data_IF_943685809019
#
_entry.id   IF_943685809019
#
_cell.length_a   1.000
_cell.length_b   1.000
_cell.length_c   1.000
_cell.angle_alpha   90.00
_cell.angle_beta   90.00
_cell.angle_gamma   90.00
#
_symmetry.space_group_name_H-M   'P 1'
#
loop_
_entity.id
_entity.type
_entity.pdbx_description
1 polymer ?
#
# COMPACT_ATOMS: atom_id res chain seq x y z
N UNK A 1 -7.07 31.78 -15.32
CA UNK A 1 -7.99 31.96 -14.28
C UNK A 1 -8.49 30.76 -14.42
N UNK A 2 -8.08 29.78 -13.47
CA UNK A 2 -8.82 28.84 -12.89
C UNK A 2 -9.36 29.07 -11.61
N UNK A 3 -10.52 29.21 -11.47
CA UNK A 3 -11.42 29.02 -10.44
C UNK A 3 -11.18 27.66 -9.98
N UNK A 4 -10.04 27.78 -8.60
CA UNK A 4 -10.45 27.33 -7.53
C UNK A 4 -11.42 27.65 -6.18
N UNK A 5 -12.70 26.49 -6.93
CA UNK A 5 -13.69 26.22 -5.93
C UNK A 5 -13.17 24.89 -4.93
N UNK A 6 -12.73 25.38 -3.92
CA UNK A 6 -12.96 24.49 -2.84
C UNK A 6 -13.94 24.01 -2.55
N UNK A 7 -14.19 23.09 -2.56
CA UNK A 7 -15.85 22.47 -2.51
C UNK A 7 -15.39 21.04 -1.90
N UNK A 8 -15.31 21.61 -0.32
CA UNK A 8 -15.13 20.26 0.49
C UNK A 8 -16.66 20.09 1.57
N UNK A 9 -17.51 19.07 1.50
CA UNK A 9 -18.97 19.49 2.21
C UNK A 9 -18.89 18.56 2.90
N UNK A 10 -19.90 18.59 3.86
CA UNK A 10 -19.83 17.17 4.79
C UNK A 10 -19.93 16.05 4.49
N UNK A 11 -20.46 15.68 3.18
CA UNK A 11 -21.16 14.64 2.28
C UNK A 11 -19.71 13.64 2.38
N UNK A 12 -18.54 13.96 1.74
CA UNK A 12 -16.99 13.14 1.65
C UNK A 12 -16.72 12.70 3.09
N UNK A 13 -17.13 13.56 4.52
CA UNK A 13 -16.99 13.20 5.75
C UNK A 13 -17.44 12.28 5.96
N UNK A 14 -18.54 12.30 5.81
CA UNK A 14 -19.81 11.24 6.15
C UNK A 14 -19.35 10.25 5.39
N UNK A 15 -19.06 10.11 4.10
CA UNK A 15 -18.97 8.71 3.50
C UNK A 15 -18.00 8.46 3.34
N UNK A 16 -17.03 8.81 4.14
CA UNK A 16 -15.64 8.27 4.88
C UNK A 16 -15.89 7.18 5.74
N UNK A 17 -16.50 8.30 6.82
CA UNK A 17 -16.83 7.08 7.78
C UNK A 17 -17.72 5.84 7.88
N UNK A 18 -18.90 6.41 6.92
CA UNK A 18 -19.31 5.16 6.49
C UNK A 18 -18.62 3.97 5.97
N UNK A 19 -17.34 4.11 4.58
CA UNK A 19 -16.88 3.43 4.32
C UNK A 19 -15.89 2.93 5.49
N UNK A 20 -15.54 3.41 6.44
CA UNK A 20 -14.98 2.64 7.67
C UNK A 20 -15.68 1.14 8.53
N UNK A 21 -16.85 1.03 8.88
CA UNK A 21 -17.52 0.52 9.09
C UNK A 21 -18.34 -0.14 7.99
N UNK A 22 -18.80 0.16 7.62
CA UNK A 22 -19.77 -0.13 5.97
C UNK A 22 -19.85 0.16 4.77
N UNK A 23 -18.61 -0.67 4.48
CA UNK A 23 -17.83 -0.55 3.31
C UNK A 23 -18.37 -1.00 1.90
N UNK A 24 -18.85 -0.55 0.63
CA UNK A 24 -19.26 -0.18 -0.35
C UNK A 24 -18.77 -1.64 -1.23
N UNK A 25 -17.43 -2.13 -0.66
CA UNK A 25 -16.59 -3.28 -0.82
C UNK A 25 -17.38 -4.95 -0.28
N UNK A 26 -16.78 -5.47 -0.62
CA UNK A 26 -16.68 -7.37 -0.09
C UNK A 26 -16.19 -7.30 1.27
N UNK A 27 -16.81 -7.69 2.40
CA UNK A 27 -16.11 -7.82 3.57
C UNK A 27 -16.38 -9.29 4.09
N UNK A 28 -15.09 -9.72 4.77
CA UNK A 28 -14.99 -10.87 5.37
C UNK A 28 -15.12 -10.61 6.80
N UNK A 29 -16.25 -11.28 7.81
CA UNK A 29 -16.18 -10.73 9.32
C UNK A 29 -15.57 -12.05 9.91
N UNK A 30 -15.00 -12.04 10.98
CA UNK A 30 -14.37 -12.60 12.13
C UNK A 30 -14.94 -12.17 13.63
N UNK A 31 -15.41 -13.10 13.77
CA UNK A 31 -16.08 -13.05 15.31
C UNK A 31 -15.36 -13.58 16.52
N UNK A 32 -15.44 -12.75 17.69
CA UNK A 32 -14.84 -13.00 19.20
C UNK A 32 -14.01 -14.32 18.92
N UNK A 33 -14.46 -15.73 18.18
CA UNK A 33 -14.27 -17.04 18.12
C UNK A 33 -12.56 -17.10 17.46
N UNK A 34 -12.81 -16.15 15.92
CA UNK A 34 -11.82 -16.09 15.29
C UNK A 34 -10.73 -14.64 15.64
N UNK A 35 -10.18 -14.37 16.79
CA UNK A 35 -9.19 -13.31 17.00
C UNK A 35 -8.18 -13.32 16.20
N UNK A 36 -7.66 -12.10 15.61
CA UNK A 36 -6.08 -11.20 14.81
C UNK A 36 -4.95 -11.49 16.35
N UNK A 37 -4.44 -12.86 16.45
CA UNK A 37 -3.36 -12.55 16.90
C UNK A 37 -2.45 -11.52 16.79
N UNK A 38 -2.20 -10.25 17.62
CA UNK A 38 -1.28 -8.93 17.14
C UNK A 38 -0.18 -9.15 17.65
N UNK A 39 1.14 -9.16 17.08
CA UNK A 39 2.53 -8.95 17.52
C UNK A 39 2.60 -7.85 19.34
N UNK A 40 2.22 -7.21 19.36
CA UNK A 40 1.56 -6.64 20.22
C UNK A 40 1.23 -7.16 21.84
N UNK A 41 0.70 -8.38 21.47
CA UNK A 41 -0.36 -9.33 22.33
C UNK A 41 -1.79 -8.99 22.93
N UNK A 42 -1.83 -8.53 21.69
CA UNK A 42 -3.78 -7.96 22.20
C UNK A 42 -4.23 -8.77 20.85
N UNK A 43 -5.24 -9.62 21.50
CA UNK A 43 -6.13 -10.57 20.07
C UNK A 43 -7.09 -9.37 19.84
N UNK A 44 -7.16 -8.98 18.73
CA UNK A 44 -8.01 -8.29 17.80
C UNK A 44 -9.14 -9.10 17.35
N UNK A 45 -10.35 -8.92 17.94
CA UNK A 45 -12.09 -9.43 17.69
C UNK A 45 -13.21 -8.21 18.37
N UNK A 46 -14.04 -8.49 17.43
CA UNK A 46 -14.56 -8.69 16.26
C UNK A 46 -13.80 -7.93 15.33
N UNK A 47 -13.63 -8.26 14.09
CA UNK A 47 -12.58 -7.73 13.36
C UNK A 47 -13.13 -7.41 11.88
N UNK A 48 -13.01 -6.90 10.99
CA UNK A 48 -13.55 -7.03 9.30
C UNK A 48 -12.16 -6.69 8.68
N UNK A 49 -12.53 -7.77 7.59
CA UNK A 49 -11.49 -7.24 6.23
C UNK A 49 -12.18 -6.79 5.48
N UNK A 50 -11.99 -5.84 4.40
CA UNK A 50 -12.82 -4.96 2.82
C UNK A 50 -12.12 -5.59 1.80
N UNK A 51 -12.38 -6.18 1.18
CA UNK A 51 -11.63 -7.02 -0.18
C UNK A 51 -12.52 -6.65 -1.24
N UNK A 52 -11.89 -6.99 -2.61
CA UNK A 52 -12.27 -7.12 -3.80
C UNK A 52 -11.46 -8.07 -4.48
N UNK A 53 -12.38 -8.83 -5.40
CA UNK A 53 -11.81 -9.44 -6.63
C UNK A 53 -12.17 -9.59 -7.74
N UNK A 54 -11.33 -9.58 -8.60
CA UNK A 54 -11.64 -9.59 -10.31
C UNK A 54 -10.80 -10.59 -10.81
N UNK A 55 -11.50 -11.11 -12.01
CA UNK A 55 -11.98 -12.41 -12.93
C UNK A 55 -12.51 -13.62 -12.29
N UNK A 56 -11.82 -14.99 -12.56
CA UNK A 56 -12.09 -16.31 -11.64
C UNK A 56 -11.83 -17.14 -11.33
N UNK A 57 -11.68 -17.55 -9.82
CA UNK A 57 -11.28 -18.58 -9.33
C UNK A 57 -11.49 -20.04 -10.48
N UNK A 58 -10.59 -20.61 -10.40
CA UNK A 58 -10.63 -21.60 -11.01
C UNK A 58 -10.91 -23.13 -10.43
N UNK A 59 -11.60 -24.00 -10.81
CA UNK A 59 -12.50 -25.25 -10.02
C UNK A 59 -10.38 -25.95 -9.05
N UNK A 60 -9.71 -25.76 -9.68
CA UNK A 60 -8.49 -26.07 -9.01
C UNK A 60 -7.95 -25.10 -8.01
N UNK A 61 -8.94 -24.15 -7.76
CA UNK A 61 -8.40 -22.95 -6.77
C UNK A 61 -6.76 -22.41 -7.03
N UNK A 62 -6.11 -22.75 -8.13
CA UNK A 62 -4.35 -22.78 -8.62
C UNK A 62 -4.08 -21.44 -9.22
N UNK A 63 -5.70 -20.35 -9.77
CA UNK A 63 -4.71 -19.48 -10.30
C UNK A 63 -5.36 -17.86 -10.03
N UNK A 64 -5.15 -18.00 -8.19
CA UNK A 64 -5.46 -16.95 -7.33
C UNK A 64 -3.96 -15.74 -7.06
N UNK A 65 -4.31 -14.65 -7.44
CA UNK A 65 -3.34 -13.56 -7.57
C UNK A 65 -3.39 -12.61 -6.03
N UNK A 66 -2.82 -12.36 -4.62
CA UNK A 66 -2.98 -11.92 -3.95
C UNK A 66 -2.00 -10.28 -3.99
N UNK A 67 -3.32 -8.90 -4.14
CA UNK A 67 -2.24 -7.57 -4.45
C UNK A 67 -2.21 -7.23 -3.04
N UNK A 68 -1.05 -6.82 -2.85
CA UNK A 68 -0.52 -6.15 -1.52
C UNK A 68 -0.89 -4.40 -1.30
N UNK A 69 -1.50 -4.29 -1.50
CA UNK A 69 -1.55 -2.55 -1.79
C UNK A 69 -0.56 -1.61 -0.65
N UNK A 70 0.14 -0.66 -1.57
CA UNK A 70 0.63 0.10 -0.83
C UNK A 70 0.26 1.25 -0.01
N UNK A 71 1.37 2.02 1.23
CA UNK A 71 0.51 3.01 2.14
C UNK A 71 -0.42 3.28 1.71
N UNK A 72 -1.12 3.95 1.32
CA UNK A 72 -2.27 5.13 0.67
C UNK A 72 -2.93 4.26 -0.28
N UNK A 73 -2.58 3.39 -0.80
CA UNK A 73 -3.88 2.16 -1.56
C UNK A 73 -4.88 1.81 -0.71
N UNK A 74 -5.59 0.94 -1.26
CA UNK A 74 -7.12 0.26 -0.58
C UNK A 74 -7.04 -1.05 -1.83
N UNK A 75 -8.55 -1.59 -1.28
CA UNK A 75 -9.05 -2.90 -1.84
C UNK A 75 -9.24 -2.34 -3.24
N UNK A 76 -9.45 -1.19 -3.89
CA UNK A 76 -10.07 -0.69 -5.15
C UNK A 76 -8.79 -0.56 -6.29
N UNK A 77 -8.59 -1.69 -6.90
CA UNK A 77 -7.40 -1.91 -7.88
C UNK A 77 -7.72 -1.12 -9.05
N UNK A 78 -9.36 -1.98 -9.56
CA UNK A 78 -9.15 -2.15 -11.19
C UNK A 78 -10.82 -1.52 -11.47
N UNK A 79 -11.56 -1.28 -10.22
CA UNK A 79 -12.80 -1.05 -10.11
C UNK A 79 -13.33 0.82 -9.84
N UNK A 80 -14.01 1.71 -10.45
CA UNK A 80 -14.71 2.99 -9.96
C UNK A 80 -14.32 3.26 -8.19
N UNK A 81 -13.46 4.03 -7.87
CA UNK A 81 -13.40 4.00 -6.39
C UNK A 81 -14.44 5.07 -5.57
N UNK A 82 -15.31 4.16 -4.33
CA UNK A 82 -16.39 4.87 -3.73
C UNK A 82 -16.55 6.24 -3.35
N UNK A 83 -16.01 6.45 -2.92
CA UNK A 83 -15.23 7.72 -2.13
C UNK A 83 -14.74 8.96 -3.27
N UNK A 84 -13.90 8.59 -4.23
CA UNK A 84 -13.30 9.70 -5.33
C UNK A 84 -13.69 9.70 -6.54
N UNK A 85 -14.59 8.66 -6.82
CA UNK A 85 -15.34 8.66 -8.24
C UNK A 85 -13.99 8.31 -9.74
N UNK A 86 -13.14 8.16 -8.93
CA UNK A 86 -11.78 8.04 -9.87
C UNK A 86 -11.49 6.57 -10.20
N UNK A 87 -11.11 5.95 -11.26
CA UNK A 87 -10.57 4.86 -11.67
C UNK A 87 -9.62 4.26 -10.60
N UNK A 88 -10.11 2.90 -10.28
CA UNK A 88 -9.27 1.98 -9.24
C UNK A 88 -7.58 2.68 -9.37
N UNK A 89 -6.53 2.71 -8.63
CA UNK A 89 -5.38 2.73 -8.36
C UNK A 89 -4.21 2.01 -9.22
N UNK A 90 -4.83 0.95 -9.87
CA UNK A 90 -3.44 -0.25 -10.81
C UNK A 90 -4.68 -0.43 -12.27
N UNK A 91 -5.21 0.12 -12.58
CA UNK A 91 -5.64 0.19 -13.77
C UNK A 91 -4.90 -0.17 -14.88
N UNK A 92 -3.20 0.00 -14.85
CA UNK A 92 -2.28 -0.53 -15.33
C UNK A 92 -1.75 -1.23 -15.75
N UNK A 93 -2.11 -2.01 -14.43
CA UNK A 93 -1.12 -3.51 -14.90
C UNK A 93 -2.44 -4.72 -14.87
N UNK A 94 -3.99 -4.00 -13.85
CA UNK A 94 -4.82 -5.21 -13.78
C UNK A 94 -5.60 -5.19 -15.09
N UNK A 95 -5.98 -6.28 -15.27
CA UNK A 95 -7.43 -5.82 -16.43
C UNK A 95 -7.21 -7.06 -17.53
N UNK A 96 -8.32 -7.26 -18.70
CA UNK A 96 -8.04 -8.41 -19.52
C UNK A 96 -6.83 -7.79 -20.77
N UNK A 97 -6.29 -8.44 -20.70
CA UNK A 97 -4.68 -9.22 -21.64
C UNK A 97 -3.54 -8.30 -21.06
N UNK A 98 -3.57 -7.80 -19.62
CA UNK A 98 -2.57 -6.74 -18.95
C UNK A 98 -1.80 -7.73 -18.21
N UNK A 99 -0.87 -7.61 -17.12
CA UNK A 99 0.13 -8.46 -17.07
C UNK A 99 -0.25 -9.35 -15.52
N UNK A 100 -1.70 -8.49 -14.99
CA UNK A 100 -2.48 -8.98 -14.38
C UNK A 100 -3.36 -9.20 -14.81
N UNK A 101 -3.59 -10.45 -15.62
CA UNK A 101 -4.62 -10.30 -16.61
C UNK A 101 -5.88 -11.36 -15.86
N UNK A 102 -7.08 -10.60 -15.46
CA UNK A 102 -8.12 -10.80 -15.17
C UNK A 102 -9.33 -12.13 -16.00
N UNK A 103 -8.90 -12.13 -17.11
CA UNK A 103 -8.89 -13.39 -17.80
C UNK A 103 -8.58 -14.72 -17.80
N UNK A 104 -7.48 -14.69 -17.01
CA UNK A 104 -6.82 -15.75 -16.51
C UNK A 104 -6.56 -15.96 -14.98
N UNK A 105 -6.26 -15.14 -14.45
CA UNK A 105 -6.27 -15.18 -12.59
C UNK A 105 -7.49 -14.91 -12.26
N UNK A 106 -7.46 -15.20 -10.92
CA UNK A 106 -8.27 -14.42 -9.59
C UNK A 106 -7.62 -13.23 -8.99
N UNK A 107 -7.73 -12.30 -9.29
CA UNK A 107 -6.81 -11.47 -8.33
C UNK A 107 -7.83 -10.80 -7.11
N UNK A 108 -7.38 -10.64 -6.09
CA UNK A 108 -7.88 -10.41 -4.40
C UNK A 108 -6.86 -9.24 -3.97
N UNK A 109 -7.64 -8.33 -3.93
CA UNK A 109 -6.66 -7.06 -3.15
C UNK A 109 -7.65 -6.88 -1.66
N UNK A 110 -7.05 -6.72 -0.85
CA UNK A 110 -8.07 -6.37 0.79
C UNK A 110 -7.00 -5.01 0.97
N UNK A 111 -7.95 -4.10 1.78
CA UNK A 111 -7.75 -3.22 2.65
C UNK A 111 -6.31 -3.69 3.74
N UNK A 112 -5.50 -3.24 4.34
CA UNK A 112 -4.88 -3.90 5.09
C UNK A 112 -5.39 -3.49 6.93
N UNK A 113 -5.40 -4.20 7.60
CA UNK A 113 -5.65 -3.69 8.82
C UNK A 113 -5.09 -2.94 9.83
N UNK A 114 -5.95 -1.99 10.29
CA UNK A 114 -5.38 -0.69 10.36
C UNK A 114 -5.35 0.30 9.20
N UNK A 115 -5.89 0.42 8.15
CA UNK A 115 -6.51 0.96 6.95
C UNK A 115 -7.56 1.69 7.86
N UNK A 116 -8.11 2.80 6.40
CA UNK A 116 -9.23 3.44 6.08
C UNK A 116 -10.44 3.25 5.78
N UNK A 117 -10.33 2.04 4.48
CA UNK A 117 -10.88 1.95 3.66
C UNK A 117 -11.86 0.33 4.00
N UNK A 118 -13.33 0.34 4.56
CA UNK A 118 -13.37 -0.86 5.23
C UNK A 118 -12.88 -1.82 6.34
N UNK A 119 -11.62 -2.47 6.02
CA UNK A 119 -10.94 -2.88 7.34
C UNK A 119 -10.73 -2.51 8.33
N UNK A 120 -10.74 -3.04 9.44
CA UNK A 120 -11.13 -2.61 11.11
C UNK A 120 -9.49 -2.01 10.81
N UNK A 121 -9.91 -0.30 11.86
CA UNK A 121 -8.63 0.80 12.17
C UNK A 121 -8.94 1.06 12.93
N UNK A 122 -8.05 2.19 13.13
CA UNK A 122 -8.37 3.98 14.45
C UNK A 122 -9.39 4.62 14.04
N UNK A 123 -9.88 3.96 12.53
CA UNK A 123 -11.34 5.27 12.23
C UNK A 123 -12.57 3.95 12.45
N UNK A 124 -12.37 3.30 12.63
CA UNK A 124 -13.14 1.90 12.98
C UNK A 124 -14.08 2.43 13.86
N UNK A 125 -15.44 1.57 14.32
CA UNK A 125 -16.00 1.49 15.77
C UNK A 125 -15.59 0.90 16.24
N UNK A 126 -15.26 0.99 18.04
CA UNK A 126 -14.91 -0.06 18.67
C UNK A 126 -15.80 -0.98 19.53
N UNK A 127 -15.69 -2.13 19.22
CA UNK A 127 -17.33 -2.61 19.57
C UNK A 127 -17.46 -2.74 20.73
N UNK A 128 -16.44 -2.59 21.86
CA UNK A 128 -16.44 -2.72 22.93
C UNK A 128 -17.19 -1.08 24.09
N UNK A 129 -16.61 -0.30 23.24
CA UNK A 129 -16.89 1.33 23.63
C UNK A 129 -18.23 1.86 23.54
N UNK A 130 -18.35 1.56 21.92
CA UNK A 130 -19.63 2.11 20.52
C UNK A 130 -18.62 3.53 20.29
N UNK A 131 -17.57 3.67 20.46
CA UNK A 131 -17.36 4.81 20.10
C UNK A 131 -16.11 4.51 19.19
N UNK A 132 -15.53 5.42 18.20
CA UNK A 132 -14.28 5.31 17.07
C UNK A 132 -13.28 4.65 18.24
N UNK A 133 -12.02 3.61 17.34
CA UNK A 133 -11.18 3.10 18.31
C UNK A 133 -10.18 4.50 18.33
N UNK A 134 -10.20 5.46 17.37
CA UNK A 134 -8.87 6.07 17.55
C UNK A 134 -7.33 6.08 18.14
N UNK A 135 -6.36 6.52 18.64
CA UNK A 135 -5.79 5.58 19.94
C UNK A 135 -5.68 4.67 20.72
N UNK A 136 -7.20 4.14 21.11
CA UNK A 136 -6.93 3.08 21.57
C UNK A 136 -7.04 1.55 20.54
N UNK A 137 -6.76 1.98 19.72
CA UNK A 137 -6.57 0.66 18.23
C UNK A 137 -4.95 0.26 18.80
N UNK A 138 -5.01 -1.14 18.64
CA UNK A 138 -3.53 -2.05 19.09
C UNK A 138 -2.51 -1.42 17.76
N UNK A 139 -1.11 -0.96 18.25
CA UNK A 139 -0.17 -0.77 17.41
C UNK A 139 -0.05 -2.10 16.84
N UNK A 140 0.10 -2.00 15.30
CA UNK A 140 0.25 -2.85 14.53
C UNK A 140 1.69 -2.81 13.54
N UNK A 141 1.42 -3.95 12.87
CA UNK A 141 2.97 -4.69 12.26
C UNK A 141 2.53 -4.65 11.23
N UNK A 142 3.51 -5.31 9.88
CA UNK A 142 3.27 -5.72 8.52
C UNK A 142 3.02 -7.26 8.77
N UNK A 143 3.46 -8.07 9.90
CA UNK A 143 3.10 -9.26 9.78
C UNK A 143 1.68 -9.29 10.76
N UNK A 144 0.89 -8.44 11.32
CA UNK A 144 -0.09 -8.42 11.64
C UNK A 144 -1.25 -8.37 10.22
N UNK A 145 -0.85 -7.20 9.42
CA UNK A 145 -1.73 -7.30 8.10
C UNK A 145 -1.48 -8.83 7.26
N UNK A 146 -0.29 -9.43 7.31
CA UNK A 146 -0.23 -10.31 6.40
C UNK A 146 -0.65 -11.59 6.76
N UNK A 147 -0.92 -11.86 8.55
CA UNK A 147 -1.87 -12.86 9.40
C UNK A 147 -3.12 -12.55 8.97
N UNK A 148 -3.73 -11.28 9.02
CA UNK A 148 -5.18 -10.62 8.31
C UNK A 148 -5.33 -11.34 6.99
N UNK A 149 -4.23 -11.00 6.37
CA UNK A 149 -4.63 -11.31 4.59
C UNK A 149 -4.55 -13.24 4.58
N UNK A 150 -3.73 -13.82 5.52
CA UNK A 150 -3.83 -14.93 5.63
C UNK A 150 -5.36 -15.88 5.77
N UNK A 151 -5.93 -15.13 6.93
CA UNK A 151 -6.72 -15.08 7.36
C UNK A 151 -8.15 -15.08 6.45
N UNK A 152 -8.10 -13.78 5.46
CA UNK A 152 -8.93 -13.71 4.46
C UNK A 152 -9.18 -14.62 3.54
N UNK A 153 -7.61 -15.13 2.73
CA UNK A 153 -7.19 -16.62 1.89
C UNK A 153 -8.03 -17.97 2.41
N UNK A 154 -7.95 -18.12 3.77
CA UNK A 154 -8.60 -19.44 4.36
C UNK A 154 -10.15 -19.16 3.81
N UNK A 155 -10.84 -18.00 4.54
CA UNK A 155 -11.90 -17.92 3.99
C UNK A 155 -12.20 -18.09 3.00
N UNK A 156 -11.95 -17.50 1.78
CA UNK A 156 -11.85 -17.88 0.53
C UNK A 156 -11.80 -19.33 -0.03
N UNK A 157 -11.38 -20.28 0.96
CA UNK A 157 -10.95 -21.34 0.83
C UNK A 157 -9.96 -21.44 -0.36
N UNK A 158 -8.58 -21.04 -0.30
CA UNK A 158 -7.58 -20.84 -1.06
C UNK A 158 -6.16 -21.08 -0.54
N UNK A 159 -5.75 -22.78 -0.54
CA UNK A 159 -4.64 -23.69 -0.25
C UNK A 159 -3.27 -22.20 -0.47
N UNK A 160 -2.96 -22.58 -1.61
CA UNK A 160 -2.05 -21.56 -1.87
C UNK A 160 -2.27 -20.40 -3.09
N UNK A 161 -1.99 -19.78 -3.02
CA UNK A 161 -1.65 -18.62 -3.94
C UNK A 161 -0.65 -19.04 -5.11
N UNK A 162 -0.87 -18.29 -6.44
CA UNK A 162 -0.43 -18.80 -7.95
C UNK A 162 0.74 -17.39 -7.23
N UNK A 163 0.37 -16.33 -7.23
CA UNK A 163 1.57 -15.26 -7.02
C UNK A 163 1.15 -13.95 -5.48
N UNK A 164 1.90 -13.88 -5.19
CA UNK A 164 1.74 -12.37 -4.28
C UNK A 164 2.47 -11.30 -5.15
N UNK A 165 1.81 -10.20 -5.17
CA UNK A 165 2.39 -9.01 -5.99
C UNK A 165 2.02 -7.51 -4.75
N UNK A 166 3.02 -6.69 -5.00
CA UNK A 166 2.97 -5.47 -3.98
C UNK A 166 3.99 -4.53 -4.16
N UNK A 167 3.85 -3.01 -4.54
CA UNK A 167 4.93 -2.15 -4.48
C UNK A 167 5.02 -1.32 -3.26
N UNK A 168 6.03 -0.92 -2.95
CA UNK A 168 6.45 0.02 -1.35
C UNK A 168 5.70 -0.64 -0.04
N UNK A 169 5.33 -0.64 0.67
CA UNK A 169 4.44 -0.93 1.65
C UNK A 169 4.18 -2.72 1.52
N UNK A 170 3.34 -2.07 -0.24
CA UNK A 170 2.94 -3.90 -0.25
C UNK A 170 3.93 -4.55 -0.43
N UNK A 171 5.29 -4.26 -0.81
CA UNK A 171 6.35 -4.97 -1.36
C UNK A 171 6.78 -5.64 0.08
N UNK A 172 6.80 -5.28 1.07
CA UNK A 172 7.06 -5.55 2.65
C UNK A 172 6.21 -6.55 2.88
N UNK A 173 4.86 -6.42 2.40
CA UNK A 173 3.68 -7.70 2.81
C UNK A 173 3.96 -9.12 2.18
N UNK A 174 4.27 -8.22 0.93
CA UNK A 174 5.24 -9.38 0.01
C UNK A 174 5.88 -10.71 0.44
N UNK A 175 7.38 -9.70 0.83
CA UNK A 175 7.83 -10.03 1.75
C UNK A 175 7.91 -11.02 2.59
N UNK A 176 7.15 -10.59 3.21
CA UNK A 176 6.75 -11.01 5.06
C UNK A 176 5.53 -12.47 4.46
N UNK A 177 4.89 -12.33 3.35
CA UNK A 177 4.01 -13.42 2.95
C UNK A 177 4.87 -14.32 2.65
N UNK A 178 5.89 -14.61 2.23
CA UNK A 178 7.15 -15.57 1.63
C UNK A 178 8.06 -16.29 3.07
N UNK A 179 8.09 -15.01 4.01
CA UNK A 179 9.04 -15.49 5.22
C UNK A 179 7.60 -16.58 6.10
N UNK A 180 6.32 -15.49 6.40
CA UNK A 180 5.65 -16.35 6.70
C UNK A 180 5.34 -17.61 6.59
N UNK A 181 4.60 -17.50 5.70
CA UNK A 181 3.67 -18.87 4.69
C UNK A 181 4.72 -19.19 3.48
N UNK A 182 6.02 -19.56 3.40
CA UNK A 182 6.63 -20.52 2.55
C UNK A 182 6.09 -21.31 1.88
N UNK A 183 5.50 -22.04 2.03
CA UNK A 183 4.58 -23.40 1.74
C UNK A 183 2.99 -23.24 0.50
N UNK A 184 2.41 -21.30 0.85
CA UNK A 184 1.75 -20.94 0.66
C UNK A 184 1.62 -20.01 -0.55
N UNK A 185 2.46 -20.03 -1.09
CA UNK A 185 3.14 -18.97 -1.84
C UNK A 185 4.24 -19.42 -2.95
N UNK A 186 3.29 -19.16 -4.79
CA UNK A 186 4.20 -20.01 -5.60
C UNK A 186 5.47 -19.08 -6.17
N UNK A 187 4.75 -17.99 -6.43
CA UNK A 187 5.63 -16.57 -7.12
C UNK A 187 5.14 -15.78 -6.34
N UNK A 188 6.33 -14.83 -6.53
CA UNK A 188 6.33 -13.36 -5.53
C UNK A 188 6.82 -11.90 -6.42
N UNK A 189 6.30 -11.41 -6.66
CA UNK A 189 6.93 -10.08 -7.68
C UNK A 189 6.68 -8.95 -6.27
N UNK A 190 7.40 -8.49 -5.60
CA UNK A 190 8.12 -7.81 -4.47
C UNK A 190 9.03 -6.49 -5.63
N UNK A 191 8.31 -5.11 -5.55
CA UNK A 191 8.29 -4.18 -6.11
C UNK A 191 8.82 -2.75 -5.23
N UNK A 192 9.95 -2.03 -5.58
CA UNK A 192 10.21 -0.91 -5.13
C UNK A 192 10.00 -0.81 -3.63
N UNK A 193 10.71 -1.92 -3.02
CA UNK A 193 10.41 -2.24 -1.33
C UNK A 193 11.85 -2.57 -1.03
N UNK A 194 12.05 -3.03 0.31
CA UNK A 194 12.83 -3.07 0.96
C UNK A 194 12.76 -4.30 2.20
N UNK A 195 13.43 -4.63 2.76
CA UNK A 195 13.57 -5.85 4.00
C UNK A 195 13.53 -5.44 5.04
N UNK A 196 13.56 -3.84 5.52
CA UNK A 196 13.25 -3.14 6.37
C UNK A 196 13.30 -1.73 6.02
N UNK A 197 12.97 -0.61 6.90
CA UNK A 197 13.42 0.43 6.33
C UNK A 197 14.56 1.13 6.76
N UNK A 198 15.29 2.15 6.59
CA UNK A 198 16.28 2.86 6.49
C UNK A 198 15.82 3.96 7.19
N UNK A 199 17.72 4.41 8.14
CA UNK A 199 17.25 5.23 8.73
C UNK A 199 16.28 7.03 8.16
N UNK A 200 16.21 7.08 6.80
CA UNK A 200 15.96 8.10 6.21
C UNK A 200 14.51 7.89 5.99
N UNK A 201 13.87 6.61 5.87
CA UNK A 201 12.89 6.39 5.74
C UNK A 201 12.18 6.63 7.01
N UNK A 202 12.40 5.91 8.27
CA UNK A 202 12.02 6.31 9.45
C UNK A 202 11.99 7.82 9.88
N UNK A 203 12.82 8.82 9.39
CA UNK A 203 13.07 10.24 9.71
C UNK A 203 11.54 10.93 9.00
N UNK A 204 11.81 10.81 7.62
CA UNK A 204 10.24 10.90 7.03
C UNK A 204 9.17 10.83 7.25
N UNK A 205 9.05 9.61 7.62
CA UNK A 205 7.59 8.73 8.56
C UNK A 205 7.44 9.70 10.15
N UNK A 206 8.82 9.93 10.83
CA UNK A 206 8.47 10.81 11.89
C UNK A 206 8.07 11.92 11.60
N UNK A 207 8.70 12.82 10.57
CA UNK A 207 7.92 13.90 10.33
C UNK A 207 6.73 14.22 10.06
N UNK A 208 5.97 13.47 9.43
CA UNK A 208 4.85 13.38 9.07
C UNK A 208 3.92 13.10 10.05
N UNK A 209 4.24 11.64 10.98
CA UNK A 209 3.52 11.93 11.99
C UNK A 209 3.72 13.16 13.28
N UNK A 210 4.72 13.51 13.38
CA UNK A 210 4.70 14.86 13.98
C UNK A 210 3.98 16.14 13.15
N UNK A 211 4.08 16.12 11.73
CA UNK A 211 3.35 17.18 11.58
C UNK A 211 1.66 16.98 11.48
N UNK A 212 1.35 15.37 11.93
CA UNK A 212 -0.43 14.83 12.00
C UNK A 212 -0.59 15.30 13.83
N UNK A 213 0.43 15.08 14.20
CA UNK A 213 -0.02 14.94 15.88
C UNK A 213 0.58 16.94 16.46
N UNK A 214 1.22 17.57 15.97
CA UNK A 214 0.92 18.75 16.07
C UNK A 214 -0.45 19.89 15.57
N UNK A 215 -1.09 19.64 14.78
CA UNK A 215 -2.17 20.12 14.24
C UNK A 215 -3.50 20.35 15.22
N UNK A 216 -3.71 20.98 16.19
CA UNK A 216 -4.63 21.22 17.20
C UNK A 216 -5.73 20.94 17.17
N UNK A 217 -6.02 20.55 15.44
CA UNK A 217 -7.89 19.74 15.20
C UNK A 217 -7.20 18.10 15.33
N UNK A 218 -6.39 17.79 15.60
CA UNK A 218 -5.95 16.44 15.67
C UNK A 218 -6.31 15.95 17.18
N UNK A 219 -6.50 16.30 18.33
CA UNK A 219 -7.18 16.58 19.37
C UNK A 219 -6.50 15.06 20.10
N UNK A 220 -5.78 15.12 20.19
CA UNK A 220 -4.70 13.68 20.84
C UNK A 220 -5.15 12.66 19.79
N UNK A 221 -6.05 12.71 18.78
CA UNK A 221 -6.46 11.50 17.90
C UNK A 221 -8.06 11.26 18.35
N UNK A 222 -8.71 11.99 18.73
CA UNK A 222 -10.18 12.09 19.13
C UNK A 222 -11.28 13.21 18.08
N UNK A 223 -9.74 13.73 17.34
CA UNK A 223 -10.77 14.57 16.58
C UNK A 223 -12.44 13.88 15.54
N UNK A 224 -12.71 13.02 15.64
CA UNK A 224 -14.19 12.44 15.34
C UNK A 224 -14.73 12.99 16.15
N UNK A 225 -14.99 12.69 17.71
CA UNK A 225 -15.42 12.92 18.33
C UNK A 225 -15.99 14.57 18.65
N UNK A 226 -14.77 14.98 18.32
CA UNK A 226 -14.74 16.91 18.60
C UNK A 226 -15.47 17.10 17.25
N UNK A 227 -15.60 16.73 15.94
CA UNK A 227 -16.50 17.07 15.09
C UNK A 227 -15.07 17.99 14.42
N UNK A 228 -13.75 17.92 14.80
CA UNK A 228 -12.96 18.06 14.05
C UNK A 228 -11.70 17.15 13.29
N UNK A 229 -10.81 17.73 12.07
CA UNK A 229 -10.18 17.22 11.24
C UNK A 229 -8.61 17.77 11.07
N UNK A 230 -7.18 16.95 11.50
CA UNK A 230 -6.22 17.31 11.36
C UNK A 230 -5.84 17.65 9.69
N UNK A 231 -6.75 18.39 9.08
CA UNK A 231 -6.17 19.31 8.02
C UNK A 231 -4.88 19.09 7.80
N UNK A 232 -4.84 20.27 8.20
CA UNK A 232 -3.27 20.96 8.14
C UNK A 232 -2.40 19.68 8.02
N UNK A 233 -1.87 19.39 9.28
CA UNK A 233 -0.93 18.50 9.93
C UNK A 233 -0.97 17.21 8.75
N UNK A 234 -2.23 16.46 8.37
CA UNK A 234 -2.08 15.10 7.34
C UNK A 234 -1.78 16.06 5.91
N UNK A 235 -1.91 17.37 5.50
CA UNK A 235 -1.88 17.69 4.36
C UNK A 235 -0.79 17.82 4.08
N UNK A 236 0.46 18.60 5.50
CA UNK A 236 1.99 18.37 5.10
C UNK A 236 2.36 17.26 5.22
N UNK A 237 2.20 16.20 6.22
CA UNK A 237 2.85 14.91 6.00
C UNK A 237 2.87 14.23 4.48
N UNK A 238 1.62 14.04 3.84
CA UNK A 238 1.26 13.96 2.57
C UNK A 238 1.94 14.97 1.29
N UNK A 239 2.44 16.42 1.87
CA UNK A 239 3.34 16.88 1.15
C UNK A 239 5.14 16.49 1.10
N UNK A 240 5.25 16.06 2.48
CA UNK A 240 6.73 15.48 2.66
C UNK A 240 6.74 14.29 2.03
N UNK A 241 5.87 13.45 2.10
CA UNK A 241 5.53 12.22 1.40
C UNK A 241 5.95 12.01 -0.19
N UNK A 242 4.74 13.13 -0.28
CA UNK A 242 4.53 13.26 -2.13
C UNK A 242 6.53 13.73 -2.60
N UNK A 243 7.29 14.53 -1.88
CA UNK A 243 8.50 14.81 -2.56
C UNK A 243 9.10 13.61 -2.90
N UNK A 244 9.24 12.36 -1.47
CA UNK A 244 9.74 10.63 -1.66
C UNK A 244 9.74 10.05 -3.05
N UNK A 245 8.12 10.36 -2.76
CA UNK A 245 8.04 9.85 -4.46
C UNK A 245 8.13 9.64 -5.86
N UNK A 246 8.77 11.26 -5.70
CA UNK A 246 9.23 11.66 -7.05
C UNK A 246 11.02 11.89 -7.31
N UNK A 247 11.35 11.88 -8.65
CA UNK A 247 12.48 11.94 -8.84
C UNK A 247 13.18 13.47 -8.63
N UNK A 248 14.25 14.06 -8.73
CA UNK A 248 14.46 14.95 -9.04
C UNK A 248 14.23 15.74 -10.32
N UNK A 249 14.89 14.36 -11.42
CA UNK A 249 14.52 14.92 -12.39
C UNK A 249 12.91 15.35 -13.11
N UNK A 250 12.46 14.54 -12.80
CA UNK A 250 10.66 14.52 -12.75
C UNK A 250 10.19 15.39 -12.19
N UNK A 251 10.91 16.64 -10.79
CA UNK A 251 9.90 17.58 -9.89
C UNK A 251 10.96 18.62 -11.28
N UNK A 252 12.19 18.92 -11.58
CA UNK A 252 12.46 19.72 -12.19
C UNK A 252 12.06 19.90 -13.83
N UNK A 253 11.79 18.53 -14.53
CA UNK A 253 11.15 18.62 -15.78
C UNK A 253 9.80 19.28 -15.56
N UNK A 254 8.91 18.57 -14.88
CA UNK A 254 6.99 19.03 -14.48
C UNK A 254 7.49 20.43 -14.11
N UNK A 255 7.88 20.91 -12.99
CA UNK A 255 7.78 22.35 -12.68
C UNK A 255 9.09 23.48 -12.69
N UNK A 256 10.36 22.46 -12.93
CA UNK A 256 11.49 23.60 -12.92
C UNK A 256 11.38 24.69 -11.69
N UNK A 257 11.43 26.02 -12.32
CA UNK A 257 11.03 27.28 -11.12
C UNK A 257 10.14 28.42 -11.69
N UNK A 258 9.46 27.62 -12.54
CA UNK A 258 7.76 28.23 -13.36
C UNK A 258 7.39 29.06 -11.92
N UNK A 259 6.31 30.11 -12.32
CA UNK A 259 5.62 31.16 -11.51
C UNK A 259 4.13 30.50 -11.97
N UNK A 260 3.54 30.35 -10.40
CA UNK A 260 2.51 29.68 -10.69
C UNK A 260 0.82 30.98 -10.90
N UNK A 261 0.61 31.37 -12.01
CA UNK A 261 -0.63 32.32 -12.70
C UNK A 261 -0.22 33.30 -12.89
N UNK A 262 1.43 33.80 -13.00
CA UNK A 262 2.04 35.46 -12.63
C UNK A 262 3.28 35.02 -13.32
N UNK A 263 4.37 36.40 -13.38
CA UNK A 263 5.55 36.28 -13.97
C UNK A 263 6.60 36.42 -12.62
N UNK A 264 5.65 37.43 -11.28
CA UNK A 264 6.47 37.90 -10.48
C UNK A 264 6.14 37.46 -8.85
N UNK A 265 7.07 37.27 -7.86
CA UNK A 265 6.87 37.04 -7.04
C UNK A 265 6.04 37.72 -6.19
N UNK A 266 5.29 37.22 -5.26
CA UNK A 266 4.46 38.21 -4.46
C UNK A 266 5.03 38.56 -3.45
N UNK A 267 5.96 38.25 -2.53
CA UNK A 267 6.92 38.39 -1.28
C UNK A 267 5.68 38.13 0.11
N UNK A 268 5.22 36.80 -0.34
CA UNK A 268 3.81 36.29 0.50
C UNK A 268 4.54 34.82 1.29
N UNK A 269 3.83 34.31 1.85
CA UNK A 269 3.73 32.91 1.93
C UNK A 269 2.59 32.32 1.47
N UNK A 270 2.12 32.72 0.09
CA UNK A 270 1.23 32.27 -0.69
C UNK A 270 2.18 31.17 -1.71
N UNK A 271 1.25 30.77 -2.58
CA UNK A 271 1.99 29.73 -3.77
C UNK A 271 2.28 30.59 -4.83
N UNK A 272 3.98 31.11 -4.85
CA UNK A 272 4.74 31.72 -6.01
C UNK A 272 4.73 30.24 -7.02
N UNK A 273 5.00 29.28 -6.75
CA UNK A 273 5.68 28.52 -7.90
C UNK A 273 4.62 27.51 -7.50
N UNK A 274 4.81 26.80 -9.50
CA UNK A 274 3.52 25.80 -9.67
C UNK A 274 4.12 24.63 -8.62
N UNK A 275 5.60 24.39 -8.32
CA UNK A 275 5.43 22.91 -7.70
C UNK A 275 5.17 23.39 -6.17
N UNK A 276 4.61 24.53 -6.06
CA UNK A 276 4.11 24.64 -4.58
C UNK A 276 2.71 24.71 -4.57
N UNK A 277 1.99 24.95 -5.34
CA UNK A 277 0.77 25.02 -5.72
C UNK A 277 -0.04 23.48 -6.09
N UNK A 278 1.00 22.41 -6.68
CA UNK A 278 1.19 21.43 -6.93
C UNK A 278 1.21 20.39 -5.53
N UNK A 279 2.01 20.72 -4.24
CA UNK A 279 2.10 20.07 -3.52
C UNK A 279 0.38 20.29 -2.73
N UNK A 280 0.30 21.61 -2.42
CA UNK A 280 -0.98 22.22 -1.63
C UNK A 280 -2.15 21.49 -1.93
N UNK A 281 -2.29 21.03 -3.51
CA UNK A 281 -3.32 20.46 -4.33
C UNK A 281 -3.46 18.97 -3.77
N UNK A 282 -2.17 18.35 -4.29
CA UNK A 282 -2.32 16.67 -3.45
C UNK A 282 -2.39 16.58 -2.19
N UNK A 283 -1.83 17.68 -0.89
CA UNK A 283 -2.38 17.78 -0.02
C UNK A 283 -3.50 17.80 0.29
N UNK A 284 -4.74 18.81 0.23
CA UNK A 284 -5.79 18.94 0.04
C UNK A 284 -6.30 17.76 -0.13
N UNK A 285 -6.49 16.70 -1.80
CA UNK A 285 -6.97 15.95 -2.10
C UNK A 285 -7.13 14.80 -1.18
N UNK A 286 -5.54 14.29 -0.48
CA UNK A 286 -5.74 13.18 -0.09
C UNK A 286 -6.43 13.07 1.22
N UNK A 287 -6.18 14.32 2.18
CA UNK A 287 -7.13 14.52 3.39
C UNK A 287 -8.49 14.05 3.02
N UNK A 288 -9.13 14.10 1.90
CA UNK A 288 -10.65 14.23 1.65
C UNK A 288 -10.98 12.64 1.81
N UNK A 289 -9.94 11.79 1.80
CA UNK A 289 -9.79 9.99 1.64
C UNK A 289 -9.13 9.34 2.46
N UNK A 290 -8.21 10.35 3.42
CA UNK A 290 -7.45 9.07 4.04
C UNK A 290 -7.70 9.78 5.91
N UNK A 291 -7.75 8.75 6.54
CA UNK A 291 -7.59 8.93 8.30
C UNK A 291 -6.64 8.98 8.46
N UNK A 292 -6.03 10.28 9.46
CA UNK A 292 -5.02 10.95 10.04
C UNK A 292 -4.44 9.86 11.07
N UNK A 293 -5.01 9.32 11.93
CA UNK A 293 -4.71 8.26 12.89
C UNK A 293 -4.04 6.81 11.96
N UNK A 294 -4.54 6.72 10.94
CA UNK A 294 -4.73 5.74 10.19
C UNK A 294 -3.19 5.36 9.01
N UNK A 295 -2.81 6.94 9.18
CA UNK A 295 -1.46 6.83 8.69
C UNK A 295 -0.35 6.99 9.57
N UNK A 296 -0.88 7.43 10.99
CA UNK A 296 0.33 7.65 12.19
C UNK A 296 0.16 5.09 12.03
N UNK A 297 -0.60 4.53 12.03
CA UNK A 297 -0.14 3.33 12.29
C UNK A 297 0.34 2.62 11.51
N UNK A 298 -0.18 2.80 9.97
CA UNK A 298 0.76 2.59 9.05
C UNK A 298 1.65 2.74 8.76
N UNK A 299 2.17 3.96 9.11
CA UNK A 299 3.70 4.33 8.46
C UNK A 299 4.55 3.98 10.13
N UNK A 300 4.01 3.74 11.21
CA UNK A 300 4.90 3.02 12.40
C UNK A 300 4.84 1.50 12.14
N UNK A 301 4.28 0.41 11.72
CA UNK A 301 4.05 -0.39 11.05
C UNK A 301 5.28 -0.91 10.13
N UNK A 302 5.05 0.03 9.20
CA UNK A 302 6.69 -0.06 8.50
C UNK A 302 7.91 0.10 9.23
N UNK A 303 7.58 1.23 9.78
CA UNK A 303 9.38 1.03 10.67
C UNK A 303 9.65 0.10 11.88
N UNK A 304 8.50 -0.60 11.78
CA UNK A 304 8.78 -1.60 12.72
C UNK A 304 8.90 -2.70 11.80
N UNK A 305 8.78 -3.15 10.72
CA UNK A 305 9.17 -3.92 9.78
C UNK A 305 10.65 -4.11 9.45
N UNK A 306 11.33 -5.56 10.43
CA UNK A 306 12.85 -5.79 9.89
C UNK A 306 12.86 -7.19 9.68
N UNK A 307 12.49 -7.91 8.76
CA UNK A 307 12.79 -9.02 8.89
C UNK A 307 13.88 -10.10 9.05
N UNK A 308 15.19 -9.53 8.81
CA UNK A 308 16.56 -9.85 9.68
C UNK A 308 16.89 -9.67 11.18
N UNK A 309 15.78 -8.52 11.72
CA UNK A 309 15.95 -8.84 13.01
C UNK A 309 15.44 -10.10 13.94
N UNK A 310 14.23 -10.51 12.92
CA UNK A 310 13.35 -11.50 13.46
C UNK A 310 14.18 -13.15 12.97
N UNK A 311 15.43 -12.70 12.55
CA UNK A 311 16.30 -14.00 11.77
C UNK A 311 17.80 -13.90 12.40
N UNK A 312 17.84 -13.19 14.35
CA UNK A 312 19.17 -13.16 13.88
C UNK A 312 19.93 -12.21 13.71
N UNK A 313 19.72 -11.34 12.89
CA UNK A 313 20.02 -10.39 12.20
C UNK A 313 20.61 -11.25 10.97
N UNK A 314 20.54 -12.21 10.05
CA UNK A 314 20.73 -13.37 9.18
C UNK A 314 20.13 -13.03 8.19
N UNK A 315 19.84 -11.88 7.30
CA UNK A 315 18.45 -11.89 6.42
C UNK A 315 17.91 -13.27 5.76
N UNK A 316 19.03 -13.55 4.84
CA UNK A 316 19.65 -15.31 4.05
C UNK A 316 18.47 -16.68 4.89
N UNK A 317 18.65 -15.81 5.77
CA UNK A 317 18.38 -17.25 7.34
C UNK A 317 16.48 -17.23 7.05
N UNK A 318 15.95 -16.23 6.62
CA UNK A 318 14.13 -15.92 6.44
C UNK A 318 14.21 -16.77 5.36
N UNK A 319 14.79 -16.49 3.99
CA UNK A 319 14.39 -17.54 2.93
C UNK A 319 15.04 -19.25 2.43
N UNK A 320 15.46 -19.44 3.99
CA UNK A 320 16.35 -21.11 3.16
C UNK A 320 15.13 -22.03 3.39
N UNK A 321 15.15 -22.87 2.21
CA UNK A 321 14.28 -23.67 1.75
C UNK A 321 13.01 -23.07 1.04
N UNK A 322 13.06 -21.63 0.85
CA UNK A 322 11.12 -21.38 -0.04
C UNK A 322 11.33 -22.07 -1.49
N UNK A 323 10.74 -22.08 -1.68
CA UNK A 323 9.90 -22.92 -3.18
C UNK A 323 9.68 -21.52 -3.92
N UNK A 324 9.55 -20.97 -3.70
CA UNK A 324 8.87 -19.77 -4.28
C UNK A 324 9.63 -18.72 -4.88
N UNK A 325 9.07 -18.80 -6.13
CA UNK A 325 9.65 -17.83 -7.39
C UNK A 325 9.66 -16.36 -7.53
N UNK A 326 10.37 -16.04 -7.60
CA UNK A 326 10.64 -13.98 -7.04
C UNK A 326 11.44 -13.54 -8.58
N UNK A 327 10.75 -12.64 -8.48
CA UNK A 327 10.78 -11.54 -9.45
C UNK A 327 10.58 -10.19 -8.93
N UNK A 328 12.09 -9.51 -8.45
CA UNK A 328 12.46 -8.33 -7.88
C UNK A 328 12.58 -7.33 -8.42
N UNK A 329 12.03 -6.31 -8.64
CA UNK A 329 11.85 -5.15 -9.78
C UNK A 329 12.10 -3.67 -8.79
N UNK A 330 13.05 -2.99 -9.59
CA UNK A 330 13.41 -1.92 -8.63
C UNK A 330 13.92 -0.72 -10.18
N UNK A 331 13.39 0.76 -10.05
CA UNK A 331 13.69 1.52 -10.40
C UNK A 331 14.78 2.68 -10.62
N UNK A 332 15.77 2.88 -11.20
CA UNK A 332 17.06 3.53 -11.27
C UNK A 332 17.30 5.21 -10.41
N UNK A 333 15.71 5.79 -10.10
CA UNK A 333 15.37 6.85 -9.80
C UNK A 333 14.83 6.83 -8.75
N UNK A 334 14.36 5.49 -7.92
CA UNK A 334 13.70 5.81 -6.83
C UNK A 334 14.74 5.78 -5.57
N UNK A 335 14.62 6.61 -4.94
CA UNK A 335 15.67 7.54 -3.92
C UNK A 335 14.70 6.73 -2.47
N UNK A 336 13.57 6.67 -2.87
CA UNK A 336 12.73 6.04 -1.31
C UNK A 336 13.27 4.50 -1.05
N UNK A 337 13.10 4.14 -1.64
CA UNK A 337 13.37 2.65 -2.04
C UNK A 337 14.83 2.42 -2.73
N UNK A 338 15.87 2.79 -3.00
CA UNK A 338 17.05 2.76 -3.83
C UNK A 338 17.01 1.11 -4.33
N UNK A 339 17.40 1.17 -5.66
CA UNK A 339 18.32 -0.20 -6.16
C UNK A 339 18.78 -1.07 -5.50
N UNK A 340 19.85 -0.32 -4.67
CA UNK A 340 20.76 -1.03 -3.69
C UNK A 340 19.92 -2.06 -2.43
N UNK A 341 18.62 -1.58 -2.32
CA UNK A 341 17.91 -2.28 -1.30
C UNK A 341 17.30 -3.12 -1.89
N UNK A 342 17.00 -3.61 -3.07
CA UNK A 342 16.49 -4.86 -4.08
C UNK A 342 17.81 -5.37 -4.36
N UNK A 343 18.93 -4.79 -4.55
CA UNK A 343 19.80 -5.87 -4.71
C UNK A 343 20.33 -6.59 -3.25
N UNK A 344 20.22 -5.87 -2.43
CA UNK A 344 20.35 -6.56 -0.68
C UNK A 344 19.33 -8.06 -0.83
N UNK A 345 18.33 -7.46 -0.73
CA UNK A 345 16.72 -8.38 -1.16
C UNK A 345 17.27 -9.83 -2.10
N UNK A 346 17.79 -9.43 -3.22
CA UNK A 346 18.18 -10.36 -4.50
C UNK A 346 19.28 -11.03 -3.56
N UNK A 347 20.43 -10.38 -3.05
CA UNK A 347 21.62 -11.01 -2.32
C UNK A 347 21.08 -12.15 -1.49
N UNK A 348 20.40 -11.67 -0.25
CA UNK A 348 19.59 -12.62 0.53
C UNK A 348 19.02 -13.91 -0.10
N UNK A 349 18.33 -13.53 -0.78
CA UNK A 349 16.86 -14.56 -1.37
C UNK A 349 18.07 -15.33 -1.90
N UNK A 350 19.28 -14.93 -2.77
CA UNK A 350 20.14 -15.78 -3.92
C UNK A 350 20.81 -16.74 -2.35
N UNK A 351 21.46 -16.52 -1.44
CA UNK A 351 21.91 -17.14 -0.13
C UNK A 351 21.16 -18.18 0.47
N UNK A 352 19.53 -17.73 0.49
CA UNK A 352 18.82 -18.89 0.84
C UNK A 352 18.35 -19.59 0.26
N UNK A 353 18.90 -20.00 -1.11
CA UNK A 353 18.74 -20.65 -2.17
C UNK A 353 17.57 -20.79 -2.80
N UNK A 354 16.29 -19.25 -3.05
CA UNK A 354 15.60 -19.22 -3.37
C UNK A 354 15.66 -19.11 -5.24
N UNK A 355 14.46 -19.29 -6.09
CA UNK A 355 14.70 -19.06 -7.46
C UNK A 355 14.41 -17.42 -7.43
N UNK A 356 15.04 -16.42 -7.63
CA UNK A 356 15.37 -15.11 -7.99
C UNK A 356 15.49 -14.34 -9.40
N UNK A 357 14.45 -13.69 -9.96
CA UNK A 357 15.20 -12.95 -10.96
C UNK A 357 15.01 -11.68 -10.41
N UNK A 358 15.88 -10.73 -11.20
CA UNK A 358 15.90 -9.20 -10.97
C UNK A 358 16.22 -8.22 -12.01
N UNK A 359 15.44 -7.44 -11.61
CA UNK A 359 14.89 -6.25 -12.94
C UNK A 359 15.70 -5.03 -12.56
N UNK A 360 16.33 -4.13 -12.72
CA UNK A 360 16.41 -2.97 -12.48
C UNK A 360 15.70 -1.97 -13.88
N UNK A 361 14.60 -1.06 -13.74
CA UNK A 361 14.19 -0.59 -14.43
C UNK A 361 14.61 1.23 -15.22
N UNK A 362 15.16 1.07 -16.07
CA UNK A 362 15.54 2.64 -16.45
C UNK A 362 14.29 4.15 -15.99
N UNK A 363 14.32 4.86 -15.42
CA UNK A 363 13.01 5.54 -15.48
C UNK A 363 13.22 6.78 -14.86
N UNK A 364 12.74 7.89 -15.15
CA UNK A 364 12.94 9.15 -14.33
C UNK A 364 11.63 9.46 -13.16
N UNK A 365 10.65 8.43 -13.24
CA UNK A 365 9.66 8.41 -12.92
C UNK A 365 9.45 8.27 -10.61
N UNK A 366 10.38 8.27 -10.41
CA UNK A 366 10.89 7.99 -9.02
C UNK A 366 10.31 6.75 -8.27
N UNK A 367 10.02 6.74 -7.07
CA UNK A 367 9.37 5.78 -6.36
C UNK A 367 7.43 5.07 -7.56
N UNK A 368 6.86 6.22 -7.48
CA UNK A 368 5.65 6.04 -8.14
C UNK A 368 5.95 5.81 -9.48
N UNK A 369 6.74 5.40 -10.20
CA UNK A 369 6.95 4.84 -11.17
C UNK A 369 6.43 3.66 -11.30
N UNK A 370 5.65 2.48 -10.37
CA UNK A 370 5.25 1.19 -10.57
C UNK A 370 3.75 1.33 -10.57
N UNK A 371 3.02 2.79 -10.19
CA UNK A 371 1.88 3.38 -10.38
C UNK A 371 1.85 4.24 -11.90
N UNK A 372 2.47 4.33 -12.65
CA UNK A 372 2.29 4.95 -13.43
C UNK A 372 2.88 3.85 -15.20
N UNK A 373 2.97 4.73 -15.79
CA UNK A 373 2.87 3.84 -17.58
C UNK A 373 4.19 3.23 -17.50
N UNK A 374 4.78 2.34 -17.22
CA UNK A 374 6.28 2.66 -17.88
C UNK A 374 6.39 0.68 -18.19
N UNK A 375 6.08 0.53 -19.70
CA UNK A 375 6.18 -0.39 -21.00
C UNK A 375 7.45 -1.51 -20.17
N UNK A 376 8.62 -0.76 -20.27
CA UNK A 376 9.13 -2.07 -19.74
C UNK A 376 9.10 -3.04 -18.67
N UNK A 377 8.21 -2.18 -17.50
CA UNK A 377 7.96 -2.45 -16.37
C UNK A 377 6.60 -3.91 -16.94
N UNK A 378 5.47 -3.28 -17.37
CA UNK A 378 4.60 -4.00 -17.46
C UNK A 378 5.20 -5.33 -18.42
N UNK A 379 6.34 -5.25 -19.30
CA UNK A 379 6.40 -6.68 -20.29
C UNK A 379 7.37 -7.38 -19.13
N UNK A 380 8.00 -6.74 -18.15
CA UNK A 380 8.69 -7.62 -17.24
C UNK A 380 7.94 -8.17 -16.47
N UNK A 381 7.00 -8.31 -15.80
CA UNK A 381 6.05 -8.18 -14.74
C UNK A 381 4.67 -9.50 -15.67
N UNK A 382 4.53 -9.09 -16.97
CA UNK A 382 3.58 -10.21 -17.56
C UNK A 382 4.75 -11.53 -18.47
N UNK A 383 6.03 -11.47 -18.38
CA UNK A 383 6.49 -12.49 -18.97
C UNK A 383 7.13 -13.46 -17.63
N UNK A 384 7.01 -12.32 -16.28
CA UNK A 384 7.36 -13.56 -15.19
C UNK A 384 6.12 -14.27 -15.10
N UNK A 385 4.77 -13.59 -14.52
CA UNK A 385 3.82 -14.52 -14.46
C UNK A 385 3.47 -15.16 -15.63
N UNK A 386 3.32 -14.96 -16.62
CA UNK A 386 3.37 -16.17 -17.96
C UNK A 386 3.97 -17.64 -17.68
N UNK A 387 5.36 -17.32 -17.08
CA UNK A 387 6.76 -17.89 -17.31
C UNK A 387 6.29 -18.90 -16.11
N UNK A 388 5.70 -18.69 -14.62
CA UNK A 388 5.24 -18.75 -13.50
C UNK A 388 4.37 -19.76 -13.59
N UNK A 389 3.11 -19.07 -14.59
CA UNK A 389 2.26 -19.66 -14.85
C UNK A 389 1.97 -21.35 -15.64
N UNK A 390 2.89 -21.21 -16.55
CA UNK A 390 3.37 -22.31 -17.19
C UNK A 390 4.01 -23.13 -16.27
N UNK A 391 4.71 -22.95 -15.27
CA UNK A 391 5.53 -24.09 -14.30
C UNK A 391 4.49 -24.11 -13.30
N UNK A 392 3.55 -23.56 -13.29
CA UNK A 392 2.49 -23.92 -12.28
C UNK A 392 1.42 -25.03 -12.78
N UNK A 393 1.27 -24.67 -13.76
CA UNK A 393 0.07 -25.71 -15.37
C UNK A 393 -0.90 -24.80 -15.33
N UNK A 394 -0.87 -23.70 -15.70
CA UNK A 394 -1.91 -22.74 -15.93
C UNK A 394 -2.25 -22.24 -16.93
N UNK A 395 -3.14 -22.99 -17.93
CA UNK A 395 -3.30 -22.70 -19.14
C UNK A 395 -3.21 -21.17 -19.63
N UNK A 396 -3.10 -21.26 -21.21
CA UNK A 396 -2.43 -19.98 -21.42
C UNK A 396 -4.26 -19.46 -22.13
N UNK A 397 -3.91 -17.82 -21.85
CA UNK A 397 -5.34 -17.26 -22.35
C UNK A 397 -5.97 -17.61 -23.92
N UNK A 398 -7.05 -18.31 -24.15
CA UNK A 398 -7.39 -18.78 -25.22
C UNK A 398 -7.39 -20.38 -25.70
N UNK A 399 -7.07 -21.39 -24.45
CA UNK A 399 -7.61 -22.70 -24.95
C UNK A 399 -8.93 -23.13 -24.11
#
# INVERSE_FOLDING_TARGET
>A
MVKVQSISGPAHAEHRAQEADHPTSQVATFDTDQPLPLDCGVDLAPFQIAYQTYGELNSAKSNAILICHALTGDQHVANPHPVTGKPGWWVTLVGPGKPLDTSRYFIICSNVIGGCMGSTGPASTNPTTGTVWGLDFPVITIPDMVRAQAMLIDRLGIDTLFSVVGGSMGGMQVLQWCVAYPKRVFSALPIACSTRHSAQNIAFHELGRQAVMADPDWREGRYVEQGTHPRRGLGVARMAAHITYLSDAALHRKFGRRMQDRELPTFSFDADFQVESYLRHQGSSFVERFDANSYLYLTRAMDYFDIAADHDGVLAAAFRGTRTRFCVVSFTSDWLFPTSESRATVHALNAGGARVSFAEIETDRGHDAFLLDVPEFFDIAHAFLESAGKTRGLADAGQ
#
